data_IF_438732738398
#
_entry.id   IF_438732738398
#
_cell.length_a   1.000
_cell.length_b   1.000
_cell.length_c   1.000
_cell.angle_alpha   90.00
_cell.angle_beta   90.00
_cell.angle_gamma   90.00
#
_symmetry.space_group_name_H-M   'P 1'
#
loop_
_entity.id
_entity.type
_entity.pdbx_description
1 polymer ?
#
# COMPACT_ATOMS: atom_id res chain seq x y z
N UNK A 1 1.40 18.44 14.43
CA UNK A 1 1.36 18.64 12.94
C UNK A 1 2.80 18.42 12.49
N UNK A 2 3.83 19.32 13.04
CA UNK A 2 5.42 19.27 12.40
C UNK A 2 5.63 17.52 13.51
N UNK A 3 5.60 16.77 14.35
CA UNK A 3 5.93 16.04 14.95
C UNK A 3 5.08 14.23 14.29
N UNK A 4 4.31 14.63 13.35
CA UNK A 4 3.85 13.60 12.77
C UNK A 4 4.40 13.36 11.22
N UNK A 5 4.63 14.41 10.62
CA UNK A 5 5.15 14.27 9.23
C UNK A 5 6.86 13.81 9.62
N UNK A 6 7.56 14.18 10.73
CA UNK A 6 8.96 14.05 11.16
C UNK A 6 8.94 12.17 11.15
N UNK A 7 7.61 11.87 11.69
CA UNK A 7 7.89 10.33 12.12
C UNK A 7 7.58 9.35 10.69
N UNK A 8 7.58 9.88 9.82
CA UNK A 8 7.51 9.24 8.54
C UNK A 8 8.73 9.03 7.79
N UNK A 9 9.52 7.40 7.78
CA UNK A 9 10.68 7.33 7.07
C UNK A 9 10.52 7.09 5.77
N UNK A 10 10.56 7.87 4.86
CA UNK A 10 10.59 8.41 3.60
C UNK A 10 11.42 7.63 2.84
N UNK A 11 12.16 7.02 3.26
CA UNK A 11 13.23 6.05 2.65
C UNK A 11 13.40 4.73 2.93
N UNK A 12 12.67 4.32 4.04
CA UNK A 12 12.24 3.24 3.86
C UNK A 12 10.61 2.63 3.20
N UNK A 13 9.83 3.70 3.35
CA UNK A 13 8.86 3.54 2.45
C UNK A 13 9.17 3.61 0.69
N UNK A 14 9.83 4.04 0.53
CA UNK A 14 10.41 3.83 -1.20
C UNK A 14 11.08 2.71 -1.13
N UNK A 15 12.26 2.30 -0.39
CA UNK A 15 12.98 0.91 -0.43
C UNK A 15 12.56 -0.21 0.12
N UNK A 16 11.39 -0.46 0.86
CA UNK A 16 11.22 -1.61 1.67
C UNK A 16 9.80 -2.52 1.42
N UNK A 17 9.30 -1.87 0.83
CA UNK A 17 7.84 -2.08 0.32
C UNK A 17 7.59 -2.44 -1.06
N UNK A 18 8.51 -2.49 -2.13
CA UNK A 18 8.83 -2.96 -3.47
C UNK A 18 7.07 -2.30 -3.94
N UNK A 19 7.36 -1.10 -3.77
CA UNK A 19 6.56 -0.09 -4.77
C UNK A 19 6.34 0.09 -5.98
N UNK A 20 4.88 0.04 -6.84
CA UNK A 20 5.64 0.16 -8.46
C UNK A 20 6.06 1.92 -8.55
N UNK A 21 6.65 1.59 -9.74
CA UNK A 21 7.46 3.31 -9.87
C UNK A 21 6.48 4.45 -9.81
N UNK A 22 5.57 3.78 -10.61
CA UNK A 22 4.17 4.95 -10.61
C UNK A 22 3.74 5.44 -8.83
N UNK A 23 3.83 4.25 -7.94
CA UNK A 23 3.34 5.15 -6.91
C UNK A 23 4.57 5.89 -5.93
N UNK A 24 5.63 5.52 -6.60
CA UNK A 24 6.98 6.02 -5.95
C UNK A 24 7.00 7.65 -6.68
N UNK A 25 6.77 7.92 -7.85
CA UNK A 25 6.99 8.98 -8.07
C UNK A 25 5.33 9.90 -7.58
N UNK A 26 4.11 9.33 -7.30
CA UNK A 26 2.86 10.12 -6.73
C UNK A 26 3.29 10.47 -5.36
N UNK A 27 4.26 9.59 -4.58
CA UNK A 27 4.67 9.95 -3.17
C UNK A 27 5.79 11.37 -3.12
N UNK A 28 6.85 11.42 -4.55
CA UNK A 28 7.04 12.37 -4.66
C UNK A 28 6.75 13.77 -4.77
N UNK A 29 5.95 13.28 -5.51
CA UNK A 29 5.12 14.59 -5.60
C UNK A 29 4.18 15.14 -4.71
N UNK A 30 3.65 14.42 -3.54
CA UNK A 30 3.09 14.57 -2.29
C UNK A 30 4.47 15.26 -1.63
N UNK A 31 5.35 14.90 -1.39
CA UNK A 31 5.86 15.33 -0.64
C UNK A 31 7.11 16.86 -1.20
N UNK A 32 6.89 16.90 -2.24
CA UNK A 32 7.05 18.23 -2.81
C UNK A 32 5.92 19.53 -2.31
N UNK A 33 4.91 18.73 -2.89
CA UNK A 33 3.57 19.88 -2.35
C UNK A 33 3.58 19.91 -0.79
N UNK A 34 4.05 19.24 -0.27
CA UNK A 34 3.90 19.70 1.41
C UNK A 34 5.18 20.20 1.61
N UNK A 35 6.44 19.80 1.07
CA UNK A 35 7.45 21.41 1.15
C UNK A 35 7.36 22.19 0.88
N UNK A 36 6.61 22.34 -0.74
CA UNK A 36 6.08 23.81 -0.88
C UNK A 36 5.19 24.69 -0.24
N UNK A 37 4.41 24.14 0.15
CA UNK A 37 3.06 24.36 1.39
C UNK A 37 3.99 25.64 2.13
N UNK A 38 5.00 24.40 2.97
CA UNK A 38 6.06 24.72 4.28
C UNK A 38 6.62 25.93 3.93
N UNK A 39 7.27 26.19 2.54
CA UNK A 39 7.81 27.09 2.57
C UNK A 39 7.27 28.70 2.15
N UNK A 40 5.85 28.46 1.49
CA UNK A 40 4.96 29.57 1.45
C UNK A 40 4.08 30.10 2.92
N UNK A 41 4.09 29.20 3.17
CA UNK A 41 3.60 29.47 5.43
C UNK A 41 5.02 30.47 5.88
N UNK A 42 5.89 29.48 5.75
CA UNK A 42 7.17 30.28 6.17
C UNK A 42 7.40 31.67 5.80
N UNK A 43 7.44 32.28 4.77
CA UNK A 43 7.45 33.43 4.00
C UNK A 43 6.63 34.00 3.99
N UNK A 44 4.78 33.63 4.20
CA UNK A 44 4.24 34.74 4.97
C UNK A 44 3.99 35.37 6.46
N UNK A 45 5.21 33.72 7.17
CA UNK A 45 4.50 33.95 8.29
C UNK A 45 6.20 35.14 8.57
N UNK A 46 7.25 35.03 7.95
CA UNK A 46 8.13 36.34 7.87
C UNK A 46 7.50 37.65 7.81
N UNK A 47 6.30 37.55 6.65
CA UNK A 47 5.83 38.92 6.15
C UNK A 47 5.07 39.79 7.28
N UNK A 48 4.53 38.49 8.40
CA UNK A 48 3.58 39.06 9.08
C UNK A 48 4.45 40.79 10.06
N UNK A 49 3.74 41.70 9.77
CA UNK A 49 4.34 42.85 10.26
C UNK A 49 3.32 43.07 12.13
N UNK A 50 4.00 43.15 12.80
CA UNK A 50 4.14 44.09 14.18
C UNK A 50 3.51 45.50 13.83
N UNK A 51 2.37 46.44 13.45
CA UNK A 51 2.22 47.81 13.23
C UNK A 51 1.85 48.57 15.18
N UNK A 52 3.27 49.57 15.27
CA UNK A 52 3.04 49.93 16.84
C UNK A 52 1.89 51.25 16.51
N UNK A 53 0.51 51.03 16.88
CA UNK A 53 -0.53 52.07 16.99
C UNK A 53 0.33 53.03 18.07
N UNK A 54 1.14 52.69 18.82
CA UNK A 54 1.49 54.00 20.33
C UNK A 54 2.03 54.80 19.40
N UNK A 55 2.99 54.43 18.35
CA UNK A 55 4.14 55.40 17.46
C UNK A 55 3.66 56.64 16.64
N UNK A 56 2.40 56.06 15.91
CA UNK A 56 1.55 56.26 14.88
C UNK A 56 0.46 57.35 15.69
N UNK A 57 0.52 57.20 16.89
CA UNK A 57 -0.83 58.46 17.28
C UNK A 57 0.24 59.50 18.23
N UNK A 58 1.53 59.47 18.53
CA UNK A 58 2.36 60.72 18.50
C UNK A 58 2.90 61.50 17.17
N UNK A 59 2.14 61.17 15.83
CA UNK A 59 2.86 61.65 14.68
C UNK A 59 1.67 62.19 13.87
N UNK A 60 0.83 61.47 14.32
CA UNK A 60 -0.64 61.85 13.57
C UNK A 60 -1.53 62.83 14.11
N UNK A 61 -1.82 64.01 13.47
CA UNK A 61 -2.71 64.96 14.28
C UNK A 61 -4.56 64.15 14.53
N UNK A 62 -4.43 63.45 12.94
CA UNK A 62 -6.15 62.56 13.35
C UNK A 62 -5.99 61.61 13.84
N UNK A 63 -6.31 61.28 15.05
CA UNK A 63 -6.59 60.69 16.18
C UNK A 63 -7.63 59.38 15.92
N UNK A 64 -9.10 60.18 15.25
CA UNK A 64 -10.14 59.42 14.82
C UNK A 64 -9.95 58.14 13.63
N UNK A 65 -8.87 58.13 13.13
CA UNK A 65 -9.04 57.26 11.76
C UNK A 65 -7.89 56.48 12.47
N UNK A 66 -7.20 56.39 13.73
CA UNK A 66 -6.04 55.59 14.23
C UNK A 66 -7.52 54.74 14.75
N UNK A 67 -8.02 55.19 15.57
CA UNK A 67 -9.00 54.75 16.30
C UNK A 67 -9.70 53.46 15.13
N UNK A 68 -10.34 54.07 14.24
CA UNK A 68 -10.95 52.85 13.40
C UNK A 68 -10.31 51.42 12.90
N UNK A 69 -9.33 51.91 12.27
CA UNK A 69 -7.78 51.08 11.76
C UNK A 69 -7.92 49.77 12.50
N UNK A 70 -6.85 50.59 14.41
CA UNK A 70 -6.76 49.45 15.12
C UNK A 70 -8.53 48.38 15.49
N UNK A 71 -9.72 49.49 15.86
CA UNK A 71 -10.62 48.70 15.73
C UNK A 71 -11.00 47.48 14.40
N UNK A 72 -10.67 47.94 13.36
CA UNK A 72 -10.94 47.04 12.05
C UNK A 72 -9.96 45.80 12.43
N UNK A 73 -8.35 45.90 12.57
CA UNK A 73 -7.40 45.02 12.69
C UNK A 73 -7.41 44.13 13.63
N UNK A 74 -8.05 44.35 14.79
CA UNK A 74 -8.18 43.89 16.29
C UNK A 74 -9.89 42.86 15.98
N UNK A 75 -10.72 43.70 14.78
CA UNK A 75 -12.04 42.43 14.72
C UNK A 75 -11.56 41.78 13.27
N UNK A 76 -10.50 41.92 12.82
CA UNK A 76 -10.45 40.91 11.46
C UNK A 76 -9.74 39.57 12.23
N UNK A 77 -10.54 38.47 11.76
CA UNK A 77 -10.27 37.27 12.16
C UNK A 77 -10.51 36.57 10.66
N UNK A 78 -8.62 36.09 10.14
CA UNK A 78 -8.87 35.50 9.04
C UNK A 78 -10.11 34.47 9.02
N UNK A 79 -10.40 33.95 7.74
CA UNK A 79 -11.11 33.08 7.69
C UNK A 79 -10.43 31.99 7.63
N UNK A 80 -10.95 30.83 8.29
CA UNK A 80 -10.07 29.28 8.67
C UNK A 80 -10.57 28.23 7.63
N UNK A 81 -9.99 28.23 7.07
CA UNK A 81 -10.14 27.12 6.20
C UNK A 81 -11.04 25.60 6.91
N UNK A 82 -11.99 25.17 6.23
CA UNK A 82 -12.45 24.29 6.88
C UNK A 82 -12.01 22.72 6.25
N UNK A 83 -11.26 22.62 7.36
CA UNK A 83 -10.72 20.94 6.89
C UNK A 83 -11.27 19.76 7.20
N UNK A 84 -12.58 19.79 8.20
CA UNK A 84 -13.32 18.75 8.28
C UNK A 84 -13.80 17.72 7.76
N UNK A 85 -14.22 18.47 6.11
CA UNK A 85 -14.41 17.58 5.02
C UNK A 85 -13.62 16.41 4.91
N UNK A 86 -12.04 16.53 4.73
CA UNK A 86 -10.91 16.33 4.04
C UNK A 86 -10.38 15.43 5.54
N UNK A 87 -10.57 15.80 6.63
CA UNK A 87 -10.23 15.03 7.70
C UNK A 87 -11.29 13.61 7.52
N UNK A 88 -12.85 13.92 7.41
CA UNK A 88 -13.51 12.58 7.08
C UNK A 88 -13.26 11.46 5.95
N UNK A 89 -13.03 12.46 5.08
CA UNK A 89 -12.14 11.48 3.75
C UNK A 89 -11.10 10.70 4.09
N UNK A 90 -10.08 10.84 5.02
CA UNK A 90 -8.62 10.32 5.31
C UNK A 90 -9.09 9.51 6.34
N UNK A 91 -10.01 9.43 7.56
CA UNK A 91 -10.50 8.38 8.22
C UNK A 91 -11.28 7.44 7.61
N UNK A 92 -11.59 7.49 6.07
CA UNK A 92 -12.79 6.69 5.48
C UNK A 92 -11.37 6.09 4.70
N UNK A 93 -10.52 6.59 4.02
CA UNK A 93 -9.04 6.17 3.55
C UNK A 93 -8.57 4.59 4.20
N UNK A 94 -8.09 5.27 5.60
CA UNK A 94 -7.39 4.99 6.79
C UNK A 94 -8.41 3.53 6.95
N UNK A 95 -9.55 3.28 7.33
CA UNK A 95 -10.66 2.20 7.30
C UNK A 95 -10.33 1.52 6.52
N UNK A 96 -10.11 1.91 5.23
CA UNK A 96 -10.35 0.76 4.53
C UNK A 96 -8.56 -0.22 3.78
N UNK A 97 -7.79 1.43 4.29
CA UNK A 97 -6.47 0.32 4.04
C UNK A 97 -6.36 -0.33 5.39
N UNK A 98 -6.81 -0.88 6.38
CA UNK A 98 -6.65 -1.19 7.41
C UNK A 98 -7.48 -2.40 7.62
N UNK A 99 -8.65 -2.65 6.66
CA UNK A 99 -9.25 -3.82 6.29
C UNK A 99 -8.24 -4.38 5.48
N UNK A 100 -7.97 -3.55 4.43
CA UNK A 100 -7.37 -4.37 3.35
C UNK A 100 -5.95 -4.72 3.36
N UNK A 101 -5.55 -4.18 4.55
CA UNK A 101 -4.17 -4.99 5.49
C UNK A 101 -4.42 -5.86 5.94
N UNK A 102 -5.61 -6.24 7.31
CA UNK A 102 -6.34 -7.12 7.92
C UNK A 102 -6.23 -8.65 6.75
N UNK A 103 -7.09 -8.07 5.77
CA UNK A 103 -7.09 -9.50 4.91
C UNK A 103 -6.48 -9.56 4.31
N UNK A 104 -5.16 -8.94 3.67
CA UNK A 104 -3.83 -9.87 3.65
C UNK A 104 -3.36 -10.32 4.63
N UNK A 105 -2.98 -9.70 5.47
CA UNK A 105 -2.12 -10.96 6.67
C UNK A 105 -2.86 -12.23 7.07
N UNK A 106 -4.81 -12.07 7.17
CA UNK A 106 -4.94 -13.21 7.15
C UNK A 106 -4.93 -14.02 6.19
N UNK A 107 -4.47 -13.67 4.65
CA UNK A 107 -4.38 -14.38 3.69
C UNK A 107 -3.35 -14.99 3.79
N UNK A 108 -2.07 -14.72 4.26
CA UNK A 108 -0.90 -14.79 4.02
C UNK A 108 -0.61 -15.79 5.04
N UNK A 109 -1.23 -15.46 6.08
CA UNK A 109 -0.93 -16.76 7.58
C UNK A 109 -1.89 -18.12 6.96
N UNK A 110 -2.64 -17.80 6.01
CA UNK A 110 -3.20 -19.09 6.17
C UNK A 110 -2.36 -20.27 5.05
N UNK A 111 -2.09 -18.91 3.97
CA UNK A 111 -1.12 -19.37 2.98
C UNK A 111 0.44 -19.89 3.71
N UNK A 112 0.60 -19.63 4.70
CA UNK A 112 1.82 -20.10 5.51
C UNK A 112 2.05 -21.38 6.46
N UNK A 113 0.66 -21.30 6.78
CA UNK A 113 0.03 -22.53 7.42
C UNK A 113 0.21 -23.69 5.76
N UNK A 114 -0.94 -23.53 5.56
CA UNK A 114 -1.04 -24.27 3.70
C UNK A 114 0.63 -25.02 3.85
N UNK A 115 1.38 -24.33 3.47
CA UNK A 115 2.62 -24.70 2.84
C UNK A 115 3.11 -25.01 4.23
N UNK A 116 3.16 -24.92 5.54
CA UNK A 116 4.40 -25.46 6.31
C UNK A 116 3.21 -27.09 6.29
N UNK A 117 1.66 -27.23 6.59
CA UNK A 117 1.05 -28.51 6.06
C UNK A 117 1.86 -29.54 4.71
N UNK A 118 2.14 -28.71 4.33
CA UNK A 118 2.71 -29.21 2.78
C UNK A 118 3.72 -29.89 2.64
N UNK A 119 5.04 -28.83 3.50
CA UNK A 119 5.86 -29.40 4.04
C UNK A 119 6.26 -30.91 5.03
N UNK A 120 5.35 -30.48 5.86
CA UNK A 120 5.21 -32.19 6.53
C UNK A 120 5.17 -32.62 5.55
N UNK A 121 3.56 -33.14 5.20
CA UNK A 121 3.31 -33.46 3.88
C UNK A 121 4.45 -34.46 2.88
N UNK A 122 5.00 -33.58 3.05
CA UNK A 122 6.30 -34.01 2.26
C UNK A 122 7.42 -34.71 2.69
N UNK A 123 7.23 -34.49 3.99
CA UNK A 123 8.69 -34.95 5.12
C UNK A 123 8.22 -36.13 5.64
N UNK A 124 6.60 -36.47 5.38
CA UNK A 124 6.63 -37.37 6.33
C UNK A 124 5.96 -38.25 5.26
N UNK A 125 5.93 -38.59 3.87
CA UNK A 125 5.19 -38.74 2.69
C UNK A 125 6.47 -40.07 2.41
N UNK A 126 5.76 -41.48 2.07
CA UNK A 126 6.76 -42.64 1.77
C UNK A 126 7.47 -42.05 0.38
N UNK A 127 9.12 -42.87 0.40
CA UNK A 127 9.46 -42.63 -0.86
C UNK A 127 8.56 -43.41 -2.09
N UNK A 128 9.45 -42.53 -3.27
CA UNK A 128 8.68 -42.99 -4.51
C UNK A 128 9.03 -44.21 -4.85
N UNK A 129 10.22 -44.62 -3.98
CA UNK A 129 10.47 -46.24 -4.87
C UNK A 129 9.25 -46.90 -4.29
N UNK A 130 9.09 -46.96 -2.88
CA UNK A 130 8.06 -47.64 -2.32
C UNK A 130 6.05 -47.26 -3.05
N UNK A 131 6.36 -46.93 -4.07
CA UNK A 131 4.83 -46.31 -4.59
C UNK A 131 4.53 -46.74 -5.15
N UNK A 132 2.56 -47.48 -4.60
CA UNK A 132 1.94 -48.02 -5.90
C UNK A 132 1.47 -47.75 -7.00
N UNK A 133 1.06 -48.02 -7.75
CA UNK A 133 -0.10 -47.64 -8.86
C UNK A 133 -1.86 -47.25 -8.12
N UNK A 134 -1.86 -48.71 -7.82
CA UNK A 134 -3.61 -48.62 -7.08
C UNK A 134 -3.29 -47.15 -5.73
N UNK A 135 -2.46 -46.89 -5.00
CA UNK A 135 -1.75 -45.79 -4.24
C UNK A 135 -1.90 -44.41 -4.85
N UNK A 136 -1.73 -44.65 -6.22
CA UNK A 136 -2.00 -43.01 -6.96
C UNK A 136 -3.26 -42.80 -7.47
N UNK A 137 -3.82 -43.71 -7.86
CA UNK A 137 -5.39 -43.51 -8.34
C UNK A 137 -6.12 -43.63 -7.16
N UNK A 138 -6.02 -43.82 -6.01
CA UNK A 138 -6.86 -43.80 -4.79
C UNK A 138 -6.28 -42.47 -4.79
N UNK A 139 -5.42 -41.47 -4.72
CA UNK A 139 -5.08 -40.02 -4.48
C UNK A 139 -5.10 -39.41 -5.62
N UNK A 140 -5.26 -39.76 -6.76
CA UNK A 140 -5.44 -38.82 -7.97
C UNK A 140 -6.55 -39.74 -8.61
N UNK A 141 -7.64 -39.83 -8.77
CA UNK A 141 -8.76 -40.54 -9.13
C UNK A 141 -8.99 -39.61 -10.89
N UNK A 142 -8.63 -38.40 -11.11
CA UNK A 142 -8.39 -37.92 -12.66
C UNK A 142 -7.49 -38.63 -13.27
N UNK A 143 -6.52 -39.40 -13.09
CA UNK A 143 -5.58 -40.24 -13.93
C UNK A 143 -6.66 -40.99 -14.17
N UNK A 144 -7.55 -42.07 -13.86
CA UNK A 144 -8.14 -43.36 -14.22
C UNK A 144 -8.99 -42.49 -14.90
N UNK A 145 -9.99 -41.29 -14.51
CA UNK A 145 -10.91 -40.85 -16.28
C UNK A 145 -10.32 -40.44 -17.65
N UNK A 146 -9.06 -39.92 -17.11
CA UNK A 146 -7.80 -39.31 -18.10
C UNK A 146 -7.56 -40.61 -19.18
N UNK A 147 -6.91 -41.97 -18.33
CA UNK A 147 -6.15 -42.88 -19.46
C UNK A 147 -7.93 -43.65 -19.58
N UNK A 148 -9.10 -43.47 -19.37
CA UNK A 148 -10.65 -44.02 -19.60
C UNK A 148 -10.76 -43.51 -21.05
N UNK A 149 -10.58 -41.82 -21.05
CA UNK A 149 -11.17 -41.57 -22.31
C UNK A 149 -9.61 -41.37 -23.51
N UNK A 150 -8.35 -41.64 -22.68
CA UNK A 150 -7.59 -41.75 -23.89
C UNK A 150 -7.63 -43.45 -24.55
N UNK A 151 -7.94 -44.61 -23.63
CA UNK A 151 -8.35 -45.89 -24.57
C UNK A 151 -9.33 -45.10 -25.40
N UNK A 152 -10.79 -44.79 -24.88
CA UNK A 152 -12.37 -44.53 -26.01
C UNK A 152 -11.72 -43.85 -27.66
N UNK A 153 -10.65 -43.20 -27.08
CA UNK A 153 -10.35 -41.95 -28.25
C UNK A 153 -9.22 -43.13 -29.06
N UNK A 154 -8.94 -44.40 -28.68
CA UNK A 154 -7.89 -44.49 -29.25
C UNK A 154 -6.32 -44.45 -29.07
N UNK A 155 -6.35 -43.68 -28.52
CA UNK A 155 -4.85 -43.03 -27.52
C UNK A 155 -3.88 -43.85 -26.94
N UNK A 156 -3.19 -44.90 -27.47
CA UNK A 156 -2.35 -45.57 -26.69
C UNK A 156 -1.02 -45.03 -26.25
N UNK A 157 -0.25 -43.63 -26.91
CA UNK A 157 0.86 -42.89 -27.68
C UNK A 157 0.48 -41.56 -25.83
N UNK A 158 1.32 -41.82 -25.15
CA UNK A 158 1.53 -40.72 -24.54
C UNK A 158 2.06 -39.57 -25.02
N UNK A 159 1.12 -38.01 -24.90
CA UNK A 159 1.84 -37.22 -25.39
C UNK A 159 3.27 -36.65 -24.51
N UNK A 160 4.73 -36.51 -25.10
CA UNK A 160 5.73 -35.99 -24.12
C UNK A 160 6.20 -36.56 -23.86
N UNK A 161 5.79 -37.90 -23.15
CA UNK A 161 6.29 -39.26 -22.42
C UNK A 161 8.01 -39.62 -23.02
N UNK A 162 7.61 -39.53 -24.36
CA UNK A 162 9.30 -39.90 -25.16
C UNK A 162 10.13 -39.09 -25.00
N UNK A 163 10.19 -37.64 -24.82
CA UNK A 163 10.67 -36.80 -25.19
C UNK A 163 11.82 -36.54 -23.62
N UNK A 164 10.73 -37.07 -22.61
CA UNK A 164 11.53 -37.35 -21.04
C UNK A 164 11.80 -38.07 -20.81
N UNK A 165 11.70 -39.49 -20.91
CA UNK A 165 11.97 -40.55 -20.71
C UNK A 165 12.50 -41.58 -21.60
N UNK A 166 12.35 -41.36 -22.88
CA UNK A 166 12.83 -42.36 -23.88
C UNK A 166 12.07 -42.92 -24.43
N UNK A 167 12.31 -44.14 -25.39
CA UNK A 167 11.98 -45.20 -25.81
C UNK A 167 12.92 -46.10 -25.54
N UNK A 168 12.26 -46.82 -24.65
CA UNK A 168 12.91 -48.59 -24.56
C UNK A 168 13.11 -49.44 -25.61
N UNK A 169 12.60 -49.37 -26.11
CA UNK A 169 12.17 -50.22 -27.42
C UNK A 169 13.57 -50.52 -28.33
N UNK A 170 13.65 -52.16 -28.43
CA UNK A 170 14.92 -52.57 -28.70
C UNK A 170 15.20 -52.31 -30.57
N UNK A 171 14.40 -51.18 -31.38
CA UNK A 171 14.46 -51.19 -32.59
C UNK A 171 14.33 -50.00 -33.12
#
# INVERSE_FOLDING_TARGET
MKSAAAKINWTKLRLCYGLNAATVSSLSEFQKRNSDAWTKVRALQEQVQNIDFNHYRSILKNHTILNEVEKDMKTFKPLKWNTDAQIKIINLFEEKALESAAKTANNVNKELTLLQETLSNIQKARPIEDLTVQDVLIACPEIEKKVEKMVENGQWSVPGYKEKFGDLTIM
#
